data_IF_933696923184
#
_entry.id   IF_933696923184
#
_cell.length_a   1.000
_cell.length_b   1.000
_cell.length_c   1.000
_cell.angle_alpha   90.00
_cell.angle_beta   90.00
_cell.angle_gamma   90.00
#
_symmetry.space_group_name_H-M   'P 1'
#
loop_
_entity.id
_entity.type
_entity.pdbx_description
1 polymer ?
#
# COMPACT_ATOMS: atom_id res chain seq x y z
N UNK A 1 51.12 -90.92 45.60
CA UNK A 1 52.46 -90.45 45.33
C UNK A 1 51.91 -90.38 43.71
N UNK A 2 52.35 -89.13 43.45
CA UNK A 2 52.40 -88.20 42.28
C UNK A 2 50.73 -87.10 41.78
N UNK A 3 51.67 -86.28 41.97
CA UNK A 3 50.28 -84.80 41.76
C UNK A 3 50.30 -84.50 40.48
N UNK A 4 49.01 -84.31 39.43
CA UNK A 4 48.90 -83.75 38.00
C UNK A 4 48.00 -82.03 38.22
N UNK A 5 49.45 -81.57 38.17
CA UNK A 5 49.29 -79.98 37.72
C UNK A 5 48.47 -80.03 36.29
N UNK A 6 47.02 -79.38 37.11
CA UNK A 6 46.61 -79.26 35.48
C UNK A 6 46.69 -77.87 35.77
N UNK A 7 46.86 -77.53 34.31
CA UNK A 7 47.33 -75.99 34.03
C UNK A 7 46.05 -75.56 33.48
N UNK A 8 45.72 -74.44 34.21
CA UNK A 8 44.11 -74.09 33.58
C UNK A 8 45.05 -73.37 32.41
N UNK A 9 44.20 -73.23 31.52
CA UNK A 9 44.08 -72.23 30.41
C UNK A 9 43.46 -70.91 30.29
N UNK A 10 44.16 -69.22 30.63
CA UNK A 10 43.47 -68.45 31.08
C UNK A 10 42.36 -68.01 29.74
N UNK A 11 41.46 -67.81 30.86
CA UNK A 11 39.99 -67.67 29.08
C UNK A 11 40.18 -65.93 29.18
N UNK A 12 41.53 -64.99 29.65
CA UNK A 12 41.22 -63.73 30.16
C UNK A 12 41.40 -62.88 28.34
N UNK A 13 42.18 -63.39 27.36
CA UNK A 13 42.49 -62.90 25.88
C UNK A 13 41.20 -62.85 25.08
N UNK A 14 40.79 -64.08 25.00
CA UNK A 14 39.42 -64.40 24.27
C UNK A 14 38.05 -63.40 24.78
N UNK A 15 37.71 -63.11 25.52
CA UNK A 15 36.82 -61.78 26.00
C UNK A 15 37.48 -60.65 25.77
N UNK A 16 38.64 -60.38 25.65
CA UNK A 16 39.60 -59.14 25.31
C UNK A 16 39.36 -58.86 24.01
N UNK A 17 39.86 -59.90 23.37
CA UNK A 17 39.44 -59.67 21.73
C UNK A 17 38.15 -59.77 20.99
N UNK A 18 37.68 -60.17 22.02
CA UNK A 18 35.99 -59.91 21.72
C UNK A 18 34.91 -58.66 22.11
N UNK A 19 35.63 -58.21 22.84
CA UNK A 19 35.39 -56.85 23.01
C UNK A 19 36.16 -55.63 22.40
N UNK A 20 36.95 -56.03 21.67
CA UNK A 20 37.79 -55.02 20.99
C UNK A 20 37.24 -55.17 19.41
N UNK A 21 37.01 -55.60 19.28
CA UNK A 21 36.19 -56.57 17.83
C UNK A 21 35.22 -55.99 17.84
N UNK A 22 34.07 -55.57 18.77
CA UNK A 22 32.74 -55.12 19.18
C UNK A 22 32.93 -53.69 18.66
N UNK A 23 33.79 -53.08 19.55
CA UNK A 23 33.85 -51.85 19.90
C UNK A 23 34.82 -51.42 18.28
N UNK A 24 35.30 -51.86 17.67
CA UNK A 24 36.00 -51.53 15.98
C UNK A 24 35.05 -51.79 15.18
N UNK A 25 33.60 -52.34 15.36
CA UNK A 25 32.65 -52.32 14.41
C UNK A 25 31.68 -51.40 14.93
N UNK A 26 31.17 -51.22 16.24
CA UNK A 26 30.43 -50.23 16.62
C UNK A 26 30.54 -48.76 16.36
N UNK A 27 31.82 -48.44 17.20
CA UNK A 27 32.05 -46.99 17.15
C UNK A 27 31.91 -46.79 15.48
N UNK A 28 32.55 -47.34 14.23
CA UNK A 28 32.51 -46.42 12.87
C UNK A 28 30.49 -46.68 12.29
N UNK A 29 30.23 -47.76 12.85
CA UNK A 29 28.48 -47.53 12.34
C UNK A 29 27.80 -46.33 13.34
N UNK A 30 28.54 -46.56 14.60
CA UNK A 30 27.77 -45.04 15.47
C UNK A 30 27.93 -44.03 14.68
N UNK A 31 29.28 -43.90 14.29
CA UNK A 31 29.99 -42.25 13.53
C UNK A 31 29.22 -42.00 12.20
N UNK A 32 29.09 -43.27 11.27
CA UNK A 32 28.51 -43.22 10.33
C UNK A 32 26.80 -42.81 10.25
N UNK A 33 26.08 -43.31 11.11
CA UNK A 33 24.91 -42.94 11.16
C UNK A 33 24.52 -41.71 11.59
N UNK A 34 25.55 -41.06 12.41
CA UNK A 34 25.85 -39.64 12.94
C UNK A 34 25.95 -38.40 11.98
N UNK A 35 26.82 -39.04 11.07
CA UNK A 35 27.43 -38.08 10.12
C UNK A 35 26.05 -37.97 9.05
N UNK A 36 25.40 -39.22 8.44
CA UNK A 36 24.53 -39.30 7.83
C UNK A 36 22.96 -38.44 8.29
N UNK A 37 22.61 -38.41 9.88
CA UNK A 37 21.59 -38.02 10.82
C UNK A 37 21.94 -36.86 10.10
N UNK A 38 23.32 -35.98 10.51
CA UNK A 38 23.58 -34.89 10.44
C UNK A 38 23.37 -34.10 9.43
N UNK A 39 23.63 -34.82 7.87
CA UNK A 39 23.57 -34.31 6.61
C UNK A 39 22.15 -34.03 6.25
N UNK A 40 21.61 -34.89 6.94
CA UNK A 40 19.36 -35.16 6.66
C UNK A 40 18.99 -33.67 7.32
N UNK A 41 19.36 -33.49 8.55
CA UNK A 41 18.83 -32.74 9.65
C UNK A 41 19.53 -31.42 8.97
N UNK A 42 20.72 -31.03 8.10
CA UNK A 42 21.29 -29.81 7.95
C UNK A 42 20.07 -29.73 6.36
N UNK A 43 19.79 -30.38 5.75
CA UNK A 43 19.54 -30.44 4.63
C UNK A 43 17.73 -29.65 4.78
N UNK A 44 17.22 -30.54 5.70
CA UNK A 44 15.73 -30.38 6.14
C UNK A 44 15.75 -28.74 6.56
N UNK A 45 16.46 -28.15 7.40
CA UNK A 45 17.16 -27.10 7.67
C UNK A 45 17.09 -25.89 7.14
N UNK A 46 17.78 -26.47 5.53
CA UNK A 46 17.96 -25.44 4.49
C UNK A 46 16.80 -25.63 3.50
N UNK A 47 16.17 -26.26 3.40
CA UNK A 47 15.00 -26.16 2.69
C UNK A 47 13.72 -25.80 3.53
N UNK A 48 13.81 -25.97 4.90
CA UNK A 48 12.39 -25.41 5.57
C UNK A 48 12.72 -23.74 5.85
N UNK A 49 14.01 -22.95 5.83
CA UNK A 49 14.50 -21.99 5.99
C UNK A 49 13.90 -21.31 4.30
N UNK A 50 14.19 -21.70 3.19
CA UNK A 50 13.87 -21.72 1.40
C UNK A 50 12.42 -21.67 1.74
N UNK A 51 11.50 -22.51 2.11
CA UNK A 51 10.11 -22.45 2.18
C UNK A 51 9.59 -21.28 2.81
N UNK A 52 9.92 -21.25 4.09
CA UNK A 52 9.51 -20.05 4.80
C UNK A 52 9.80 -18.55 4.58
N UNK A 53 10.88 -18.32 3.84
CA UNK A 53 11.38 -17.18 2.77
C UNK A 53 10.73 -16.92 1.64
N UNK A 54 10.27 -17.85 1.04
CA UNK A 54 9.09 -18.34 -0.29
C UNK A 54 7.57 -17.99 0.37
N UNK A 55 7.06 -18.47 1.25
CA UNK A 55 6.13 -17.81 1.97
C UNK A 55 6.06 -16.47 2.24
N UNK A 56 7.16 -16.11 3.48
CA UNK A 56 7.01 -14.60 3.58
C UNK A 56 6.92 -14.10 2.41
N UNK A 57 7.76 -13.78 1.21
CA UNK A 57 7.78 -13.32 0.47
C UNK A 57 6.16 -13.18 -0.68
N UNK A 58 5.66 -14.17 -0.77
CA UNK A 58 4.56 -14.40 -1.30
C UNK A 58 3.12 -13.10 -0.21
N UNK A 59 3.57 -13.36 0.65
CA UNK A 59 2.23 -12.83 1.86
C UNK A 59 2.72 -11.66 1.89
N UNK A 60 4.04 -11.19 2.07
CA UNK A 60 4.23 -9.61 1.91
C UNK A 60 4.14 -9.15 0.41
N UNK A 61 4.09 -9.64 -0.47
CA UNK A 61 3.05 -9.36 -2.32
C UNK A 61 1.60 -9.39 -1.94
N UNK A 62 1.31 -10.72 -1.46
CA UNK A 62 -0.43 -9.85 -1.58
C UNK A 62 -1.31 -9.26 -0.68
N UNK A 63 0.12 -9.48 0.76
CA UNK A 63 -0.86 -8.32 1.29
C UNK A 63 -0.27 -6.78 0.73
N UNK A 64 0.56 -5.90 0.04
CA UNK A 64 0.77 -4.92 -0.82
C UNK A 64 -0.27 -4.93 -1.99
N UNK A 65 -0.96 -6.30 -2.58
CA UNK A 65 -0.96 -5.99 -3.86
C UNK A 65 -2.85 -5.71 -3.60
N UNK A 66 -3.22 -6.38 -2.15
CA UNK A 66 -4.40 -6.41 -1.40
C UNK A 66 -4.73 -4.38 -0.88
N UNK A 67 -3.75 -4.38 -0.47
CA UNK A 67 -3.44 -2.89 0.11
C UNK A 67 -3.34 -1.97 -1.17
N UNK A 68 -3.22 -2.00 -2.11
CA UNK A 68 -3.33 -1.58 -3.75
C UNK A 68 -4.84 -1.33 -4.15
N UNK A 69 -5.47 -2.62 -4.10
CA UNK A 69 -6.77 -3.02 -4.30
C UNK A 69 -7.64 -1.76 -3.36
N UNK A 70 -6.90 -1.85 -2.37
CA UNK A 70 -8.09 -1.26 -1.20
C UNK A 70 -8.03 0.28 -1.76
N UNK A 71 -6.91 0.84 -1.79
CA UNK A 71 -6.54 2.00 -2.23
C UNK A 71 -7.28 2.92 -3.41
N UNK A 72 -7.26 1.51 -4.55
CA UNK A 72 -7.55 2.30 -5.83
C UNK A 72 -9.08 2.28 -5.54
N UNK A 73 -9.75 1.05 -4.73
CA UNK A 73 -11.49 0.80 -4.74
C UNK A 73 -11.71 2.50 -3.91
N UNK A 74 -11.16 2.73 -2.68
CA UNK A 74 -11.40 4.18 -1.92
C UNK A 74 -11.43 5.51 -3.11
N UNK A 75 -10.16 5.21 -3.83
CA UNK A 75 -9.93 6.82 -4.51
C UNK A 75 -10.90 6.64 -5.81
N UNK A 76 -11.21 5.48 -6.14
CA UNK A 76 -12.85 5.24 -7.62
C UNK A 76 -13.45 5.58 -7.10
N UNK A 77 -14.08 5.47 -5.28
CA UNK A 77 -15.31 6.03 -4.60
C UNK A 77 -15.24 7.43 -4.34
N UNK A 78 -14.10 7.90 -4.24
CA UNK A 78 -13.91 9.16 -3.98
C UNK A 78 -14.09 10.31 -5.42
N UNK A 79 -13.15 9.50 -6.69
CA UNK A 79 -13.81 9.98 -8.01
C UNK A 79 -15.38 10.32 -8.42
N UNK A 80 -16.38 8.89 -7.98
CA UNK A 80 -17.22 8.96 -8.24
C UNK A 80 -18.64 10.63 -7.44
N UNK A 81 -17.76 10.43 -6.15
CA UNK A 81 -18.68 10.95 -5.45
C UNK A 81 -17.88 12.86 -5.73
N UNK A 82 -17.00 12.76 -6.17
CA UNK A 82 -16.75 14.89 -7.07
C UNK A 82 -17.13 14.94 -7.75
N UNK A 83 -17.08 13.43 -8.71
CA UNK A 83 -17.86 13.57 -10.36
C UNK A 83 -19.66 13.97 -9.98
N UNK A 84 -20.37 13.37 -9.11
CA UNK A 84 -21.83 13.81 -8.52
C UNK A 84 -21.56 15.44 -8.05
N UNK A 85 -20.58 15.56 -7.38
CA UNK A 85 -20.58 16.99 -6.68
C UNK A 85 -20.67 17.96 -7.91
N UNK A 86 -19.54 17.97 -9.07
CA UNK A 86 -19.84 18.62 -10.32
C UNK A 86 -20.84 18.66 -11.07
N UNK A 87 -21.79 17.90 -10.88
CA UNK A 87 -23.02 17.71 -11.84
C UNK A 87 -23.61 19.24 -10.98
N UNK A 88 -24.02 18.99 -9.62
CA UNK A 88 -24.45 20.37 -8.73
C UNK A 88 -23.54 21.77 -9.29
N UNK A 89 -22.41 21.53 -9.36
CA UNK A 89 -21.53 23.16 -9.61
C UNK A 89 -21.81 23.66 -11.17
N UNK A 90 -21.83 22.71 -12.05
CA UNK A 90 -22.57 23.03 -13.14
C UNK A 90 -23.55 23.77 -13.36
N UNK A 91 -24.60 22.66 -12.64
CA UNK A 91 -25.87 23.57 -12.78
C UNK A 91 -26.11 24.65 -11.62
N UNK A 92 -25.38 25.16 -10.92
CA UNK A 92 -25.21 26.24 -10.48
C UNK A 92 -24.45 27.32 -11.37
N UNK A 93 -23.73 27.23 -11.92
CA UNK A 93 -23.08 27.53 -13.21
C UNK A 93 -23.94 28.47 -14.09
N UNK A 94 -24.83 27.36 -14.27
CA UNK A 94 -25.86 27.58 -15.71
C UNK A 94 -27.27 28.63 -15.24
N UNK A 95 -27.37 28.09 -14.03
CA UNK A 95 -28.38 29.05 -13.21
C UNK A 95 -27.90 30.29 -13.03
N UNK A 96 -26.63 30.36 -12.84
CA UNK A 96 -25.69 31.89 -12.90
C UNK A 96 -26.32 32.56 -13.85
N UNK A 97 -26.12 32.18 -15.22
CA UNK A 97 -26.17 32.51 -16.36
C UNK A 97 -24.60 32.51 -17.05
N UNK A 98 -23.98 31.42 -16.68
CA UNK A 98 -22.65 31.85 -16.86
C UNK A 98 -21.57 32.29 -16.06
N UNK A 99 -22.28 32.92 -15.40
CA UNK A 99 -21.31 34.03 -14.45
C UNK A 99 -21.11 33.49 -12.64
N UNK A 100 -19.96 33.35 -12.89
CA UNK A 100 -19.41 32.58 -11.17
C UNK A 100 -19.52 33.60 -9.97
N UNK A 101 -19.55 35.04 -10.00
CA UNK A 101 -19.55 36.29 -9.42
C UNK A 101 -21.12 36.03 -9.48
N UNK A 102 -22.59 35.26 -9.78
CA UNK A 102 -23.31 35.24 -8.90
C UNK A 102 -23.92 33.78 -9.07
N UNK A 103 -23.08 32.97 -8.35
CA UNK A 103 -22.86 31.69 -7.54
C UNK A 103 -22.98 31.99 -6.23
N UNK A 104 -23.86 31.13 -5.82
CA UNK A 104 -23.76 31.07 -4.11
C UNK A 104 -22.97 30.09 -4.19
N UNK A 105 -21.48 29.65 -3.65
CA UNK A 105 -20.79 29.03 -3.39
C UNK A 105 -20.36 28.15 -1.90
N UNK A 106 -21.61 29.11 -0.92
CA UNK A 106 -21.38 28.56 0.43
C UNK A 106 -22.53 27.65 -0.15
N UNK A 107 -23.86 28.26 -0.25
CA UNK A 107 -25.13 26.97 -0.45
C UNK A 107 -24.27 25.38 -1.34
N UNK A 108 -24.10 25.62 -1.82
CA UNK A 108 -23.59 24.96 -3.28
C UNK A 108 -22.31 23.69 -2.65
N UNK A 109 -21.84 24.73 -1.63
CA UNK A 109 -20.76 23.72 -0.97
C UNK A 109 -21.70 22.66 -0.09
N UNK A 110 -22.90 23.05 0.66
CA UNK A 110 -23.47 22.53 1.38
C UNK A 110 -24.45 21.57 0.32
N UNK A 111 -24.72 21.94 -0.80
CA UNK A 111 -25.53 21.19 -1.68
C UNK A 111 -24.51 19.69 -2.03
N UNK A 112 -23.37 19.80 -1.73
CA UNK A 112 -22.15 19.15 -2.42
C UNK A 112 -21.89 18.15 -0.84
N UNK A 113 -22.20 17.98 0.02
CA UNK A 113 -22.43 17.45 1.35
C UNK A 113 -21.46 18.14 2.35
N UNK A 114 -20.98 19.32 1.74
CA UNK A 114 -20.33 20.51 2.91
C UNK A 114 -18.23 20.21 3.15
N UNK A 115 -18.32 18.93 3.02
CA UNK A 115 -17.07 18.32 3.03
C UNK A 115 -16.07 18.98 2.13
N UNK A 116 -16.22 18.84 0.87
CA UNK A 116 -16.13 20.04 -0.43
C UNK A 116 -15.40 21.42 -0.17
N UNK A 117 -14.19 21.60 -0.67
CA UNK A 117 -13.94 23.10 -1.12
C UNK A 117 -13.86 22.90 -2.98
N UNK A 118 -15.18 24.63 -2.95
CA UNK A 118 -15.22 24.51 -4.48
C UNK A 118 -14.07 25.58 -4.82
N UNK A 119 -13.25 25.38 -5.65
CA UNK A 119 -12.73 26.74 -6.42
C UNK A 119 -12.95 27.23 -8.38
N UNK A 120 -13.15 28.27 -8.01
CA UNK A 120 -13.63 28.07 -9.45
C UNK A 120 -12.18 29.43 -9.97
N UNK A 121 -11.03 28.61 -11.11
CA UNK A 121 -9.91 28.62 -11.66
C UNK A 121 -10.27 29.86 -13.10
N UNK A 122 -10.10 31.10 -13.33
CA UNK A 122 -9.78 31.30 -14.78
C UNK A 122 -9.00 31.31 -15.34
N UNK A 123 -9.16 31.72 -16.97
CA UNK A 123 -8.41 31.20 -18.13
C UNK A 123 -7.17 32.08 -18.07
N UNK A 124 -6.70 32.50 -16.79
CA UNK A 124 -4.93 33.19 -16.67
C UNK A 124 -4.77 32.21 -15.18
N UNK A 125 -5.35 30.92 -15.02
CA UNK A 125 -5.25 30.11 -14.29
C UNK A 125 -4.63 31.14 -12.73
N UNK A 126 -5.47 31.71 -11.99
CA UNK A 126 -5.85 32.78 -10.76
C UNK A 126 -7.40 32.01 -10.66
N UNK A 127 -7.20 31.67 -9.30
CA UNK A 127 -8.22 31.12 -8.50
C UNK A 127 -9.54 32.62 -8.40
N UNK A 128 -10.02 32.71 -9.18
CA UNK A 128 -10.83 33.73 -8.82
C UNK A 128 -12.35 33.74 -7.96
N UNK A 129 -12.96 32.63 -7.31
CA UNK A 129 -13.63 32.34 -6.21
C UNK A 129 -13.73 31.20 -5.65
N UNK A 130 -13.41 30.88 -4.73
CA UNK A 130 -13.81 29.64 -3.70
C UNK A 130 -14.41 29.94 -2.75
N UNK A 131 -14.53 28.51 -1.71
CA UNK A 131 -14.46 28.32 -0.76
C UNK A 131 -13.74 28.59 0.45
N UNK A 132 -12.45 27.93 0.07
CA UNK A 132 -11.73 28.23 1.39
C UNK A 132 -10.38 29.24 0.61
N UNK A 133 -10.70 30.22 1.90
CA UNK A 133 -10.65 31.98 1.57
C UNK A 133 -9.21 31.64 1.72
N UNK A 134 -8.35 30.65 2.36
CA UNK A 134 -6.71 31.06 1.94
C UNK A 134 -5.77 30.78 0.76
N UNK A 135 -7.08 30.50 -0.51
CA UNK A 135 -6.42 30.46 -1.77
C UNK A 135 -6.43 30.99 -2.37
N UNK A 136 -7.76 31.66 -2.31
CA UNK A 136 -8.44 32.92 -2.83
C UNK A 136 -7.22 33.93 -3.28
N UNK A 137 -7.03 34.10 -4.48
CA UNK A 137 -6.34 35.17 -6.05
C UNK A 137 -4.80 34.60 -6.18
N UNK A 138 -4.43 32.72 -5.69
CA UNK A 138 -3.82 32.09 -5.77
C UNK A 138 -3.36 31.42 -7.62
N UNK A 139 -2.44 32.31 -7.79
CA UNK A 139 -1.76 32.43 -9.29
C UNK A 139 -1.03 30.68 -9.91
N UNK A 140 -1.46 30.26 -10.41
CA UNK A 140 -0.37 28.73 -10.69
C UNK A 140 0.17 29.04 -11.73
N UNK A 141 0.26 30.79 -12.25
CA UNK A 141 1.45 30.77 -13.31
C UNK A 141 2.82 31.02 -13.12
N UNK A 142 2.68 30.83 -11.24
CA UNK A 142 4.31 30.63 -10.44
C UNK A 142 4.23 29.48 -10.53
N UNK A 143 3.59 28.18 -11.46
CA UNK A 143 4.40 26.75 -10.90
C UNK A 143 3.68 26.20 -12.37
N UNK A 144 4.55 26.37 -13.53
CA UNK A 144 4.38 26.76 -14.79
C UNK A 144 4.33 25.10 -15.56
N UNK A 145 4.52 23.87 -14.73
CA UNK A 145 3.87 22.57 -15.09
C UNK A 145 2.83 22.36 -14.84
N UNK A 146 2.05 23.15 -13.76
CA UNK A 146 0.92 23.01 -13.18
C UNK A 146 -0.23 23.50 -13.92
N UNK A 147 0.64 25.41 -14.14
CA UNK A 147 -0.80 25.73 -15.25
C UNK A 147 -0.71 25.30 -16.47
N UNK A 148 0.14 24.28 -17.04
CA UNK A 148 -0.15 23.88 -18.11
C UNK A 148 -0.96 22.70 -18.58
N UNK A 149 -1.23 22.12 -17.26
CA UNK A 149 -1.92 21.14 -17.26
C UNK A 149 -3.21 21.52 -16.84
N UNK A 150 -3.77 22.52 -15.66
CA UNK A 150 -4.80 23.10 -15.85
C UNK A 150 -4.99 23.81 -16.81
N UNK A 151 -4.61 24.31 -17.47
CA UNK A 151 -4.77 24.86 -18.91
C UNK A 151 -5.68 23.81 -19.73
N UNK A 152 -4.58 22.78 -20.29
CA UNK A 152 -5.53 21.69 -20.90
C UNK A 152 -7.04 21.47 -20.04
N UNK A 153 -6.67 20.81 -18.89
CA UNK A 153 -7.99 20.20 -18.37
C UNK A 153 -9.58 21.33 -18.63
N UNK A 154 -8.79 22.75 -18.70
CA UNK A 154 -9.97 23.54 -18.67
C UNK A 154 -10.36 23.80 -20.41
N UNK A 155 -9.68 23.08 -21.18
CA UNK A 155 -9.79 23.23 -22.89
C UNK A 155 -10.43 22.20 -22.80
N UNK A 156 -10.61 21.25 -22.31
CA UNK A 156 -11.27 19.39 -22.66
C UNK A 156 -12.26 19.80 -22.05
N UNK A 157 -13.11 18.12 -22.10
CA UNK A 157 -14.51 18.29 -22.08
C UNK A 157 -14.74 16.56 -20.78
N UNK A 158 -13.67 16.44 -20.77
CA UNK A 158 -13.93 15.47 -19.35
C UNK A 158 -13.46 15.78 -17.90
N UNK A 159 -14.39 15.02 -16.86
CA UNK A 159 -13.64 14.99 -15.75
C UNK A 159 -12.32 14.45 -15.19
N UNK A 160 -11.63 14.91 -14.36
CA UNK A 160 -10.12 14.53 -14.06
C UNK A 160 -10.26 14.59 -12.65
N UNK A 161 -9.19 13.62 -11.92
CA UNK A 161 -9.31 13.82 -10.66
C UNK A 161 -7.73 12.84 -10.38
N UNK A 162 -7.10 13.71 -9.08
CA UNK A 162 -5.78 13.36 -9.16
C UNK A 162 -6.14 12.39 -7.84
N UNK A 163 -4.89 11.48 -7.29
CA UNK A 163 -4.61 10.94 -6.28
C UNK A 163 -5.20 11.12 -5.27
N UNK A 164 -5.34 10.69 -4.04
CA UNK A 164 -5.22 11.15 -2.91
C UNK A 164 -3.79 11.29 -2.64
N UNK A 165 -3.23 12.96 -2.00
CA UNK A 165 -2.06 12.93 -1.76
C UNK A 165 -1.95 13.52 -0.37
N UNK A 166 -0.89 13.20 0.80
CA UNK A 166 -0.46 14.14 1.86
C UNK A 166 -0.35 15.84 1.87
N UNK A 167 -0.44 16.60 2.38
CA UNK A 167 0.28 18.15 1.88
C UNK A 167 1.17 17.74 3.28
N UNK A 168 2.41 18.18 2.56
CA UNK A 168 3.83 18.15 3.61
C UNK A 168 3.87 18.97 4.38
N UNK A 169 2.71 19.88 4.41
CA UNK A 169 3.12 21.03 5.67
C UNK A 169 1.65 20.12 7.04
N UNK A 170 2.07 18.90 7.40
CA UNK A 170 0.68 18.59 8.37
C UNK A 170 0.12 16.97 8.06
N UNK A 171 0.43 16.49 6.49
CA UNK A 171 -0.14 15.06 6.96
C UNK A 171 -1.52 15.04 6.25
N UNK A 172 -2.24 15.78 6.38
CA UNK A 172 -3.85 15.87 5.57
C UNK A 172 -3.74 15.07 4.28
N UNK A 173 -4.69 14.55 4.69
CA UNK A 173 -4.97 13.80 2.87
C UNK A 173 -5.61 14.56 2.27
N UNK A 174 -5.58 15.05 1.05
CA UNK A 174 -6.52 15.92 0.45
C UNK A 174 -6.54 15.06 -0.94
N UNK A 175 -7.54 14.98 -1.63
CA UNK A 175 -8.07 14.48 -3.32
C UNK A 175 -8.27 16.10 -3.89
N UNK A 176 -7.94 16.24 -5.31
CA UNK A 176 -8.43 17.36 -6.15
C UNK A 176 -9.29 16.62 -7.40
N UNK A 177 -10.08 17.22 -7.44
CA UNK A 177 -10.74 16.95 -8.82
C UNK A 177 -11.18 18.08 -9.88
N UNK A 178 -11.30 17.85 -11.32
CA UNK A 178 -11.34 19.31 -12.23
C UNK A 178 -12.52 18.56 -13.22
N UNK A 179 -13.37 20.16 -13.41
CA UNK A 179 -14.48 19.80 -14.30
C UNK A 179 -13.82 21.20 -15.14
N UNK A 180 -14.01 21.42 -16.79
CA UNK A 180 -13.88 22.48 -17.46
C UNK A 180 -15.44 22.46 -17.40
N UNK A 181 -15.49 24.27 -17.10
CA UNK A 181 -16.70 24.76 -17.47
C UNK A 181 -17.38 24.78 -18.82
N UNK A 182 -18.87 24.73 -19.23
CA UNK A 182 -18.96 24.25 -20.60
C UNK A 182 -18.77 25.33 -21.99
N UNK A 183 -18.38 26.38 -21.58
CA UNK A 183 -18.09 27.15 -22.40
C UNK A 183 -16.43 27.47 -22.36
N UNK A 184 -15.64 26.44 -21.39
CA UNK A 184 -14.26 26.78 -21.32
C UNK A 184 -13.58 27.83 -20.46
N UNK A 185 -14.30 28.71 -20.08
CA UNK A 185 -13.55 29.97 -19.35
C UNK A 185 -13.48 30.34 -18.24
N UNK A 186 -13.59 28.91 -17.59
CA UNK A 186 -13.41 28.68 -16.58
C UNK A 186 -12.74 26.83 -16.13
N UNK A 187 -12.10 26.83 -15.22
CA UNK A 187 -11.74 25.70 -14.79
C UNK A 187 -13.11 25.10 -13.15
N UNK A 188 -13.73 24.54 -13.16
CA UNK A 188 -13.80 24.23 -11.89
C UNK A 188 -12.86 23.20 -11.29
N UNK A 189 -13.32 23.15 -9.38
CA UNK A 189 -12.00 22.38 -8.95
C UNK A 189 -12.21 22.11 -7.88
N UNK A 190 -13.05 20.66 -7.26
CA UNK A 190 -13.59 20.46 -6.13
C UNK A 190 -11.70 20.08 -5.13
N UNK A 191 -12.04 20.61 -3.77
CA UNK A 191 -10.46 19.65 -2.64
C UNK A 191 -11.43 19.39 -1.47
N UNK A 192 -11.14 17.98 -1.57
CA UNK A 192 -12.00 16.93 -0.55
C UNK A 192 -10.64 17.07 0.60
N UNK A 193 -11.00 17.13 1.88
CA UNK A 193 -10.23 16.73 3.03
C UNK A 193 -10.34 15.17 2.99
N UNK A 194 -9.91 14.29 3.28
CA UNK A 194 -9.59 12.73 3.43
C UNK A 194 -9.28 12.68 5.06
N UNK A 195 -10.58 12.32 5.93
CA UNK A 195 -10.23 12.08 7.18
C UNK A 195 -9.96 10.68 6.97
N UNK A 196 -9.03 10.48 8.49
CA UNK A 196 -8.49 9.01 8.86
C UNK A 196 -9.43 8.02 9.18
N UNK A 197 -10.46 8.86 9.69
CA UNK A 197 -12.08 7.83 9.58
C UNK A 197 -12.72 7.58 8.20
N UNK A 198 -12.70 8.29 7.15
CA UNK A 198 -12.88 7.41 5.90
C UNK A 198 -11.90 6.30 5.36
N UNK A 199 -10.50 6.35 5.88
CA UNK A 199 -9.86 5.37 5.75
C UNK A 199 -9.89 4.04 6.44
N UNK A 200 -10.25 4.59 7.86
CA UNK A 200 -10.78 3.41 8.71
C UNK A 200 -12.29 2.49 8.44
N UNK A 201 -12.87 2.98 7.67
CA UNK A 201 -14.23 2.83 7.16
C UNK A 201 -13.86 1.87 5.87
N UNK A 202 -12.65 1.68 5.44
CA UNK A 202 -12.69 0.79 4.28
C UNK A 202 -11.52 0.06 4.75
N UNK A 203 -11.00 -0.19 5.74
CA UNK A 203 -9.81 -1.03 6.74
C UNK A 203 -10.40 -2.43 6.73
N UNK A 204 -10.00 -3.70 5.38
CA UNK A 204 -10.72 -4.69 5.95
C UNK A 204 -10.42 -5.88 6.51
N UNK A 205 -10.13 -5.30 7.92
CA UNK A 205 -9.62 -6.03 9.09
C UNK A 205 -10.96 -5.89 10.35
N UNK A 206 -11.88 -4.97 9.65
CA UNK A 206 -13.34 -4.93 10.10
C UNK A 206 -14.56 -5.45 9.22
#
# INVERSE_FOLDING_TARGET
>A
MTGGHGRGVRPRRFGTYLALAMILITLPAIGLVTVLDYQQVEQELIAGEDLLREQTEKSVVQSLSLVDAGLRLFDGTLDQRMEDGFGLVLAGYERAGSDPGRMDLIALKEEIGGEMDIYIINASGVIEYTTYAPDLGLDFREIPYFYDRITELRLGDAFAADRVVAEPAGGILRKYAYMPSPDHRYLFELGLVCSSTDIDRYDPRY
#
